data_IF_768968053279
#
_entry.id   IF_768968053279
#
_cell.length_a   1.000
_cell.length_b   1.000
_cell.length_c   1.000
_cell.angle_alpha   90.00
_cell.angle_beta   90.00
_cell.angle_gamma   90.00
#
_symmetry.space_group_name_H-M   'P 1'
#
loop_
_entity.id
_entity.type
_entity.pdbx_description
1 polymer ?
#
# COMPACT_ATOMS: atom_id res chain seq x y z
N UNK A 1 40.35 -4.94 57.36
CA UNK A 1 38.99 -4.49 56.49
C UNK A 1 38.83 -5.15 55.32
N UNK A 2 37.47 -6.09 55.13
CA UNK A 2 36.93 -7.30 54.68
C UNK A 2 36.32 -6.08 53.92
N UNK A 3 36.35 -6.03 52.51
CA UNK A 3 35.24 -5.22 51.92
C UNK A 3 34.48 -6.17 51.19
N UNK A 4 33.25 -6.37 51.83
CA UNK A 4 32.17 -7.40 50.87
C UNK A 4 31.21 -6.44 49.65
N UNK A 5 31.63 -6.91 48.26
CA UNK A 5 30.83 -6.30 46.98
C UNK A 5 29.51 -6.98 46.60
N UNK A 6 28.73 -6.61 46.96
CA UNK A 6 27.45 -7.06 47.04
C UNK A 6 27.09 -6.66 45.60
N UNK A 7 26.84 -8.05 44.47
CA UNK A 7 27.01 -8.31 43.19
C UNK A 7 24.99 -7.91 43.08
N UNK A 8 24.71 -7.13 42.91
CA UNK A 8 23.39 -7.27 42.37
C UNK A 8 22.64 -7.48 41.53
N UNK A 9 21.80 -8.69 41.09
CA UNK A 9 21.63 -9.04 40.32
C UNK A 9 20.35 -8.42 39.80
N UNK A 10 20.31 -7.73 38.66
CA UNK A 10 19.31 -7.21 38.50
C UNK A 10 18.12 -8.30 37.12
N UNK A 11 17.34 -8.93 37.95
CA UNK A 11 16.19 -9.60 37.46
C UNK A 11 15.37 -8.65 36.11
N UNK A 12 15.85 -8.48 34.85
CA UNK A 12 14.83 -7.72 34.09
C UNK A 12 14.11 -8.85 33.61
N UNK A 13 12.80 -8.85 34.22
CA UNK A 13 11.46 -9.49 34.13
C UNK A 13 11.24 -8.68 32.66
N UNK A 14 11.02 -9.66 31.63
CA UNK A 14 10.92 -9.66 30.11
C UNK A 14 9.06 -10.42 30.13
N UNK A 15 8.74 -8.69 30.02
CA UNK A 15 7.25 -9.02 30.29
C UNK A 15 6.98 -9.66 28.97
N UNK A 16 6.83 -10.77 28.44
CA UNK A 16 6.50 -12.00 27.75
C UNK A 16 4.87 -10.93 27.49
N UNK A 17 4.66 -10.17 25.63
CA UNK A 17 3.98 -9.63 25.02
C UNK A 17 2.87 -10.82 24.96
N UNK A 18 2.00 -11.06 25.43
CA UNK A 18 0.60 -12.46 24.96
C UNK A 18 0.11 -11.92 23.64
N UNK A 19 0.44 -12.41 22.61
CA UNK A 19 0.56 -12.66 21.24
C UNK A 19 -0.65 -12.64 21.43
N UNK A 20 -1.79 -11.90 21.54
CA UNK A 20 -3.03 -11.81 21.23
C UNK A 20 -3.72 -12.36 19.52
N UNK A 21 -3.91 -13.91 19.95
CA UNK A 21 -4.32 -14.81 18.54
C UNK A 21 -5.66 -13.98 17.61
N UNK A 22 -4.92 -13.60 16.51
CA UNK A 22 -5.88 -13.03 15.53
C UNK A 22 -6.33 -14.02 14.66
N UNK A 23 -7.71 -14.42 14.64
CA UNK A 23 -8.53 -15.63 13.70
C UNK A 23 -9.89 -14.94 13.09
N UNK A 24 -9.00 -14.63 11.68
CA UNK A 24 -9.59 -14.34 10.46
C UNK A 24 -11.06 -15.36 10.48
N UNK A 25 -12.23 -15.17 10.50
CA UNK A 25 -13.20 -15.75 10.22
C UNK A 25 -13.81 -15.94 8.54
N UNK A 26 -13.56 -14.52 8.22
CA UNK A 26 -13.98 -14.30 6.71
C UNK A 26 -13.25 -13.18 6.27
N UNK A 27 -12.94 -13.88 5.15
CA UNK A 27 -11.76 -12.57 4.21
C UNK A 27 -12.34 -12.22 2.87
N UNK A 28 -12.34 -11.04 2.70
CA UNK A 28 -13.12 -10.43 1.81
C UNK A 28 -12.09 -9.69 0.93
N UNK A 29 -11.32 -9.49 -0.63
CA UNK A 29 -10.63 -8.77 -1.28
C UNK A 29 -11.38 -7.75 -2.53
N UNK A 30 -10.75 -6.40 -2.31
CA UNK A 30 -11.35 -5.58 -3.21
C UNK A 30 -10.50 -4.79 -3.57
N UNK A 31 -10.33 -5.40 -5.54
CA UNK A 31 -9.40 -4.61 -6.27
C UNK A 31 -9.56 -3.03 -6.30
N UNK A 32 -8.63 -1.92 -5.82
CA UNK A 32 -9.15 -0.62 -6.11
C UNK A 32 -8.49 -0.17 -7.74
N UNK A 33 -9.13 0.75 -8.23
CA UNK A 33 -8.97 0.85 -9.06
C UNK A 33 -7.50 2.22 -9.36
N UNK A 34 -6.85 2.02 -8.86
CA UNK A 34 -5.63 2.50 -7.83
C UNK A 34 -4.17 1.75 -8.13
N UNK A 35 -3.04 2.47 -8.53
CA UNK A 35 -2.13 2.19 -8.09
C UNK A 35 -1.06 3.39 -7.54
N UNK A 36 -0.53 2.35 -6.45
CA UNK A 36 0.32 2.75 -5.49
C UNK A 36 1.95 2.44 -6.49
N UNK A 37 2.90 3.59 -5.34
CA UNK A 37 4.60 3.00 -5.78
C UNK A 37 4.98 2.57 -4.84
N UNK A 38 5.41 0.91 -4.90
CA UNK A 38 6.05 -0.13 -4.01
C UNK A 38 7.45 0.72 -3.58
N UNK A 39 8.03 0.22 -2.64
CA UNK A 39 9.59 0.67 -2.39
C UNK A 39 10.58 1.19 -3.23
N UNK A 40 10.59 -0.30 -4.14
CA UNK A 40 11.49 -0.17 -5.24
C UNK A 40 10.89 1.01 -6.21
N UNK A 41 9.98 1.60 -6.25
CA UNK A 41 9.59 2.78 -7.01
C UNK A 41 8.36 1.94 -8.12
N UNK A 42 8.08 0.88 -8.36
CA UNK A 42 7.73 0.53 -9.02
C UNK A 42 6.17 0.08 -9.07
N UNK A 43 5.47 0.32 -9.97
CA UNK A 43 3.80 0.44 -9.59
C UNK A 43 3.47 -0.78 -9.19
N UNK A 44 2.15 -0.70 -8.50
CA UNK A 44 1.43 -1.75 -7.73
C UNK A 44 0.36 -1.58 -7.64
N UNK A 45 -0.69 -2.67 -8.37
CA UNK A 45 -2.08 -2.23 -7.98
C UNK A 45 -2.38 -2.80 -6.33
N UNK A 46 -3.40 -1.41 -6.16
CA UNK A 46 -3.78 -1.69 -4.79
C UNK A 46 -5.27 -2.88 -4.56
N UNK A 47 -4.69 -3.78 -3.40
CA UNK A 47 -6.11 -4.35 -3.07
C UNK A 47 -6.18 -4.26 -1.68
N UNK A 48 -7.46 -4.03 -1.32
CA UNK A 48 -8.05 -3.84 -0.03
C UNK A 48 -8.35 -5.59 0.71
N UNK A 49 -7.77 -5.41 1.30
CA UNK A 49 -8.34 -6.95 2.04
C UNK A 49 -8.84 -6.68 3.40
N UNK A 50 -10.13 -6.98 3.67
CA UNK A 50 -11.27 -7.02 4.60
C UNK A 50 -10.86 -8.01 5.59
N UNK A 51 -10.91 -8.46 6.69
CA UNK A 51 -11.03 -9.23 7.79
C UNK A 51 -12.08 -9.19 8.45
N UNK A 52 -12.78 -10.27 8.85
CA UNK A 52 -13.91 -10.16 10.11
C UNK A 52 -13.53 -11.15 11.05
N UNK A 53 -13.79 -11.17 11.68
CA UNK A 53 -13.73 -12.01 13.05
C UNK A 53 -14.04 -11.41 14.91
N UNK A 54 -14.29 -12.49 15.35
CA UNK A 54 -14.79 -11.74 16.91
C UNK A 54 -13.56 -10.71 17.74
N UNK A 55 -12.02 -10.80 17.18
CA UNK A 55 -11.10 -10.41 17.95
C UNK A 55 -10.06 -10.63 16.91
N UNK A 56 -9.35 -9.11 16.27
CA UNK A 56 -8.39 -8.71 15.10
C UNK A 56 -7.44 -8.31 15.82
N UNK A 57 -6.74 -8.88 16.93
CA UNK A 57 -5.57 -8.32 17.95
C UNK A 57 -4.75 -8.57 17.50
N UNK A 58 -3.41 -8.37 16.99
CA UNK A 58 -2.10 -9.46 16.57
C UNK A 58 -1.57 -9.08 15.27
N UNK A 59 -0.74 -9.99 14.51
CA UNK A 59 -0.40 -10.11 13.53
C UNK A 59 -1.06 -10.78 12.59
N UNK A 60 -0.84 -10.10 11.27
CA UNK A 60 -1.60 -10.58 10.22
C UNK A 60 -0.45 -10.88 8.76
N UNK A 61 -0.28 -12.01 8.15
CA UNK A 61 0.51 -11.92 7.31
C UNK A 61 -0.96 -12.35 5.63
N UNK A 62 -0.20 -11.43 4.70
CA UNK A 62 -0.87 -11.82 3.11
C UNK A 62 -0.20 -11.97 2.68
N UNK A 63 -0.04 -13.83 2.01
CA UNK A 63 1.07 -14.18 0.80
C UNK A 63 0.02 -14.00 -0.57
N UNK A 64 0.84 -13.22 -1.08
CA UNK A 64 0.61 -12.88 -2.76
C UNK A 64 1.02 -13.77 -3.42
N UNK A 65 -0.11 -15.35 -4.61
CA UNK A 65 1.31 -15.12 -5.59
C UNK A 65 0.58 -15.36 -6.81
N UNK A 66 0.96 -15.14 -7.75
CA UNK A 66 1.05 -14.88 -9.42
C UNK A 66 2.17 -15.85 -10.11
N UNK A 67 1.64 -16.78 -10.69
CA UNK A 67 2.60 -17.84 -11.52
C UNK A 67 3.50 -18.40 -10.66
N UNK A 68 5.11 -18.10 -10.98
CA UNK A 68 6.13 -18.04 -10.20
C UNK A 68 6.05 -17.17 -8.88
N UNK A 69 5.75 -16.29 -8.96
CA UNK A 69 5.91 -15.26 -8.09
C UNK A 69 4.98 -15.34 -6.72
N UNK A 70 5.67 -14.81 -5.52
CA UNK A 70 5.14 -14.85 -4.14
C UNK A 70 5.80 -13.93 -3.21
N UNK A 71 5.17 -13.36 -2.61
CA UNK A 71 5.13 -12.12 -1.79
C UNK A 71 4.43 -12.23 -0.71
N UNK A 72 5.10 -11.93 0.72
CA UNK A 72 4.30 -11.64 1.66
C UNK A 72 4.21 -10.36 2.28
N UNK A 73 3.62 -9.51 2.56
CA UNK A 73 3.10 -8.33 3.52
C UNK A 73 3.16 -8.85 4.63
N UNK A 74 2.91 -8.26 6.03
CA UNK A 74 2.82 -8.74 7.58
C UNK A 74 2.17 -7.04 7.95
N UNK A 75 1.00 -7.01 8.36
CA UNK A 75 0.17 -5.85 8.94
C UNK A 75 -0.03 -6.07 10.47
N UNK A 76 0.17 -5.17 11.37
CA UNK A 76 0.02 -5.39 12.78
C UNK A 76 -2.01 -4.81 12.97
N UNK A 77 -2.81 -5.63 13.62
CA UNK A 77 -4.12 -5.14 13.51
C UNK A 77 -4.43 -5.16 14.83
N UNK A 78 -5.57 -4.25 15.25
CA UNK A 78 -6.09 -4.25 16.19
C UNK A 78 -7.53 -3.67 16.01
N UNK A 79 -8.29 -4.56 16.24
CA UNK A 79 -9.93 -4.00 15.74
C UNK A 79 -10.75 -5.44 16.44
N UNK A 80 -11.58 -4.97 16.79
CA UNK A 80 -12.85 -6.21 17.53
C UNK A 80 -13.51 -7.30 16.37
N UNK A 81 -14.32 -6.20 15.57
CA UNK A 81 -14.84 -7.00 14.82
C UNK A 81 -14.66 -7.46 13.19
N UNK A 82 -13.93 -6.25 12.82
CA UNK A 82 -13.31 -5.90 11.16
C UNK A 82 -12.22 -5.13 10.87
N UNK A 83 -11.24 -5.67 10.35
CA UNK A 83 -10.57 -4.37 9.77
C UNK A 83 -9.50 -4.57 8.43
N UNK A 84 -9.35 -3.52 7.77
CA UNK A 84 -9.06 -3.76 6.31
C UNK A 84 -7.18 -3.40 6.34
N UNK A 85 -6.80 -3.88 5.66
CA UNK A 85 -5.28 -3.87 5.35
C UNK A 85 -5.07 -3.57 3.71
N UNK A 86 -4.26 -2.80 3.55
CA UNK A 86 -4.13 -2.72 1.75
C UNK A 86 -2.99 -3.16 1.45
N UNK A 87 -3.21 -4.21 0.50
CA UNK A 87 -1.13 -4.38 -0.36
C UNK A 87 -1.27 -4.18 -1.25
N UNK A 88 -0.21 -4.23 -2.38
CA UNK A 88 -0.04 -3.84 -3.52
C UNK A 88 0.54 -5.33 -4.22
N UNK A 89 -0.21 -5.41 -4.97
CA UNK A 89 0.39 -6.50 -5.83
C UNK A 89 1.27 -6.29 -6.62
N UNK A 90 2.25 -7.45 -6.70
CA UNK A 90 3.33 -8.08 -7.48
C UNK A 90 3.82 -6.77 -9.28
N UNK A 91 4.27 -5.62 -8.99
CA UNK A 91 4.56 -5.19 -10.34
C UNK A 91 4.28 -6.06 -11.66
N UNK A 92 5.04 -7.27 -11.94
CA UNK A 92 4.91 -7.68 -12.76
C UNK A 92 3.22 -8.71 -13.61
N UNK A 93 2.62 -7.87 -12.61
CA UNK A 93 0.85 -8.32 -13.48
C UNK A 93 0.71 -7.78 -14.49
N UNK A 94 0.21 -8.17 -15.68
CA UNK A 94 -0.30 -7.98 -16.57
C UNK A 94 -1.27 -6.48 -16.45
N UNK A 95 -1.11 -5.11 -17.25
CA UNK A 95 -1.80 -3.98 -16.90
C UNK A 95 -3.07 -4.29 -17.64
N UNK A 96 -2.73 -4.78 -19.03
CA UNK A 96 -3.94 -5.00 -19.92
C UNK A 96 -4.37 -6.04 -20.56
N UNK A 97 -4.79 -6.96 -19.28
CA UNK A 97 -5.25 -8.38 -19.59
C UNK A 97 -5.55 -8.70 -18.03
N UNK A 98 -6.68 -9.30 -17.67
CA UNK A 98 -7.56 -9.99 -16.99
C UNK A 98 -6.15 -11.02 -16.01
N UNK A 99 -6.16 -10.49 -14.68
CA UNK A 99 -4.88 -11.36 -14.10
C UNK A 99 -6.04 -12.12 -12.76
N UNK A 100 -5.31 -13.47 -12.40
CA UNK A 100 -6.20 -14.49 -11.70
C UNK A 100 -4.94 -14.15 -10.50
N UNK A 101 -5.35 -13.90 -9.22
CA UNK A 101 -4.09 -13.83 -8.48
C UNK A 101 -4.96 -14.75 -6.38
N UNK A 102 -3.62 -15.59 -6.57
CA UNK A 102 -3.97 -16.40 -5.10
C UNK A 102 -3.74 -15.30 -4.12
N UNK A 103 -4.68 -15.11 -2.71
CA UNK A 103 -4.50 -14.46 -1.74
C UNK A 103 -4.49 -15.40 -0.33
N UNK A 104 -3.31 -15.58 0.05
CA UNK A 104 -3.62 -16.75 1.61
C UNK A 104 -3.40 -15.46 3.02
N UNK A 105 -4.41 -15.31 3.38
CA UNK A 105 -4.50 -14.82 4.57
C UNK A 105 -3.84 -15.65 6.13
N UNK A 106 -2.72 -15.84 6.39
CA UNK A 106 -2.73 -15.78 7.79
C UNK A 106 -2.59 -15.14 9.16
N UNK A 107 -3.41 -15.79 9.89
CA UNK A 107 -3.50 -15.43 11.41
C UNK A 107 -2.83 -16.24 11.86
N UNK A 108 -2.71 -16.07 13.40
CA UNK A 108 -2.08 -17.19 14.54
C UNK A 108 -2.48 -18.35 13.77
N UNK A 109 -3.87 -18.86 14.26
CA UNK A 109 -4.13 -20.18 13.97
C UNK A 109 -4.59 -20.71 12.93
N UNK A 110 -5.32 -19.58 11.86
CA UNK A 110 -5.67 -20.13 11.01
C UNK A 110 -5.74 -19.43 9.78
N UNK A 111 -6.09 -19.98 8.39
CA UNK A 111 -5.35 -19.79 7.37
C UNK A 111 -6.13 -19.81 6.27
N UNK A 112 -6.73 -18.45 5.84
CA UNK A 112 -7.66 -18.52 5.01
C UNK A 112 -7.74 -18.31 3.41
N UNK A 113 -7.30 -19.11 2.28
CA UNK A 113 -6.99 -18.88 1.04
C UNK A 113 -8.27 -17.93 -0.12
N UNK A 114 -8.14 -17.42 -0.53
CA UNK A 114 -9.42 -16.66 -1.89
C UNK A 114 -8.60 -16.27 -3.08
N UNK A 115 -9.38 -15.91 -3.79
CA UNK A 115 -8.77 -15.63 -5.72
C UNK A 115 -9.39 -14.46 -5.79
N UNK A 116 -8.32 -13.77 -6.04
CA UNK A 116 -8.86 -12.33 -6.92
C UNK A 116 -8.72 -11.96 -8.10
N UNK A 117 -9.54 -11.71 -8.99
CA UNK A 117 -9.78 -11.24 -10.13
C UNK A 117 -9.44 -9.77 -10.51
N UNK A 118 -8.19 -9.89 -11.01
CA UNK A 118 -7.60 -7.93 -11.08
C UNK A 118 -7.96 -7.59 -12.93
N UNK A 119 -8.88 -7.18 -12.56
CA UNK A 119 -9.31 -6.62 -13.97
C UNK A 119 -8.71 -5.51 -14.74
N UNK A 120 -7.86 -5.44 -16.14
CA UNK A 120 -7.18 -4.42 -16.72
C UNK A 120 -7.86 -3.13 -16.40
N UNK A 121 -6.54 -2.62 -16.08
CA UNK A 121 -6.97 -1.00 -16.14
C UNK A 121 -6.94 -0.21 -17.87
N UNK A 122 -7.74 0.72 -17.71
CA UNK A 122 -8.06 1.83 -18.49
C UNK A 122 -6.12 2.76 -18.72
N UNK A 123 -5.89 2.67 -19.92
CA UNK A 123 -5.32 3.55 -20.34
C UNK A 123 -5.56 5.19 -20.57
N UNK A 124 -4.68 5.74 -20.40
CA UNK A 124 -5.15 7.33 -19.92
C UNK A 124 -3.71 7.88 -21.08
N UNK A 125 -4.01 8.88 -22.06
CA UNK A 125 -2.76 9.63 -22.69
C UNK A 125 -3.16 11.18 -22.70
N UNK A 126 -2.21 11.53 -21.36
CA UNK A 126 -2.83 13.13 -20.94
C UNK A 126 -1.43 14.16 -21.57
N UNK A 127 -2.20 14.78 -22.53
CA UNK A 127 -1.38 15.91 -23.42
C UNK A 127 -1.28 17.10 -22.30
N UNK A 128 -0.17 17.36 -22.26
CA UNK A 128 0.12 18.49 -21.48
C UNK A 128 0.57 19.80 -22.41
N UNK A 129 0.07 20.91 -22.70
CA UNK A 129 0.44 22.08 -23.54
C UNK A 129 0.77 23.44 -22.15
N UNK A 130 1.53 24.14 -22.60
CA UNK A 130 2.63 25.05 -22.10
C UNK A 130 1.17 26.18 -22.54
N UNK A 131 0.75 26.69 -21.62
CA UNK A 131 0.07 27.93 -21.70
C UNK A 131 0.08 29.13 -20.58
N UNK A 132 0.41 30.08 -21.53
CA UNK A 132 0.85 31.42 -21.18
C UNK A 132 -0.63 32.38 -20.99
N UNK A 133 -0.84 32.44 -20.27
CA UNK A 133 -2.53 33.58 -19.71
C UNK A 133 -1.97 34.94 -19.58
N UNK A 134 -1.64 35.42 -20.57
CA UNK A 134 -1.55 37.06 -20.96
C UNK A 134 -3.12 37.64 -21.04
N UNK A 135 -2.80 38.93 -20.64
CA UNK A 135 -4.31 39.54 -20.95
C UNK A 135 -3.69 41.06 -21.77
N UNK A 136 -4.28 40.69 -23.46
CA UNK A 136 -4.24 41.75 -24.12
C UNK A 136 -4.94 42.93 -23.72
N UNK A 137 -4.26 44.12 -24.03
CA UNK A 137 -5.01 45.43 -24.29
C UNK A 137 -4.97 45.89 -22.57
N UNK A 138 -5.10 45.48 -21.66
CA UNK A 138 -5.71 45.76 -20.42
C UNK A 138 -4.53 46.48 -19.65
N UNK A 139 -2.97 45.24 -20.06
CA UNK A 139 -1.86 45.69 -19.01
C UNK A 139 -0.75 45.78 -19.85
N UNK A 140 -0.40 45.45 -20.98
CA UNK A 140 0.43 46.32 -21.61
C UNK A 140 0.09 45.76 -23.36
N UNK A 141 0.92 46.83 -23.94
CA UNK A 141 0.61 46.81 -25.76
C UNK A 141 0.99 45.02 -26.00
N UNK A 142 -0.01 45.22 -27.66
CA UNK A 142 0.11 44.09 -28.02
C UNK A 142 1.42 43.02 -28.56
N UNK A 143 2.27 44.16 -28.75
CA UNK A 143 3.63 43.71 -29.03
C UNK A 143 4.67 43.03 -27.92
N UNK A 144 4.60 43.60 -26.41
CA UNK A 144 4.90 43.07 -25.50
C UNK A 144 4.45 41.61 -24.98
N UNK A 145 3.26 41.72 -25.35
CA UNK A 145 2.21 40.19 -24.78
C UNK A 145 2.96 39.45 -25.72
N UNK A 146 3.50 39.89 -26.79
CA UNK A 146 3.69 38.58 -28.10
C UNK A 146 5.08 37.82 -27.74
N UNK A 147 6.11 39.07 -27.09
CA UNK A 147 6.85 38.69 -26.61
C UNK A 147 6.97 37.80 -25.03
N UNK A 148 6.43 38.08 -24.15
CA UNK A 148 6.04 37.87 -23.17
C UNK A 148 5.74 36.41 -23.57
N UNK A 149 4.61 35.98 -24.31
CA UNK A 149 3.76 34.97 -24.68
C UNK A 149 5.35 33.54 -25.14
N UNK A 150 6.00 34.42 -26.12
CA UNK A 150 7.01 33.58 -26.62
C UNK A 150 8.06 33.29 -25.59
N UNK A 151 8.86 34.02 -24.87
CA UNK A 151 9.54 34.08 -23.77
C UNK A 151 8.44 32.53 -22.61
N UNK A 152 7.19 32.63 -22.26
CA UNK A 152 7.08 31.77 -21.10
C UNK A 152 6.89 30.21 -21.57
N UNK A 153 6.59 30.41 -22.65
CA UNK A 153 6.26 29.06 -23.83
C UNK A 153 8.23 28.01 -24.26
N UNK A 154 8.99 29.28 -24.60
CA UNK A 154 10.10 28.40 -24.55
C UNK A 154 11.16 28.27 -23.69
N UNK A 155 10.90 28.95 -22.19
CA UNK A 155 12.00 28.86 -21.23
C UNK A 155 11.37 27.83 -20.48
#
# INVERSE_FOLDING_TARGET
MKRIFFCGMLAVLAAGQASADVVPEQVSCVVKPLYGYRQDRSPGRIVAVRLKGPELKGEVSVDVAYKKLKETSTFRVDAKDSAEVEIMLPSALPMDKVANVSLTVRGTEKKVKTKVTVEPMRHWTVYLYNHSHVDIGYTNTHKNVEMLHKTNVWE
#
